data_IF_473491131490
#
_entry.id   IF_473491131490
#
_cell.length_a   1.000
_cell.length_b   1.000
_cell.length_c   1.000
_cell.angle_alpha   90.00
_cell.angle_beta   90.00
_cell.angle_gamma   90.00
#
_symmetry.space_group_name_H-M   'P 1'
#
loop_
_entity.id
_entity.type
_entity.pdbx_description
1 polymer ?
#
# COMPACT_ATOMS: atom_id res chain seq x y z
N UNK A 1 68.86 -1.77 4.95
CA UNK A 1 67.90 -1.49 5.55
C UNK A 1 66.44 -2.52 5.56
N UNK A 2 66.07 -2.69 6.80
CA UNK A 2 65.28 -3.39 7.67
C UNK A 2 64.30 -4.24 6.97
N UNK A 3 64.21 -5.66 6.57
CA UNK A 3 62.77 -6.14 6.16
C UNK A 3 62.20 -6.62 7.28
N UNK A 4 60.65 -6.99 7.23
CA UNK A 4 59.99 -7.24 7.85
C UNK A 4 59.45 -8.85 6.97
N UNK A 5 59.48 -9.90 7.61
CA UNK A 5 60.00 -10.80 8.68
C UNK A 5 58.78 -11.85 7.76
N UNK A 6 58.22 -12.83 7.49
CA UNK A 6 57.85 -14.06 6.90
C UNK A 6 56.86 -14.55 8.26
N UNK A 7 55.77 -14.53 7.50
CA UNK A 7 54.24 -15.73 7.95
C UNK A 7 54.58 -15.94 9.03
N UNK A 8 53.70 -15.52 9.92
CA UNK A 8 53.27 -16.24 10.87
C UNK A 8 51.40 -16.71 10.94
N UNK A 9 51.13 -17.42 10.04
CA UNK A 9 49.98 -17.84 9.51
C UNK A 9 49.95 -19.00 11.03
N UNK A 10 49.08 -18.65 11.57
CA UNK A 10 49.32 -19.55 13.18
C UNK A 10 47.41 -19.90 12.68
N UNK A 11 48.12 -21.53 12.33
CA UNK A 11 47.28 -22.08 12.14
C UNK A 11 46.29 -22.28 13.62
N UNK A 12 45.27 -21.88 13.44
CA UNK A 12 44.37 -21.99 14.75
C UNK A 12 43.74 -23.78 14.72
N UNK A 13 44.53 -24.02 15.92
CA UNK A 13 43.96 -25.64 16.18
C UNK A 13 42.61 -25.27 16.22
N UNK A 14 42.30 -26.83 15.84
CA UNK A 14 40.57 -26.82 15.87
C UNK A 14 40.39 -26.74 17.37
N UNK A 15 40.15 -26.07 17.83
CA UNK A 15 39.29 -25.94 19.37
C UNK A 15 38.21 -27.54 19.55
N UNK A 16 38.86 -28.35 20.38
CA UNK A 16 38.19 -29.29 20.74
C UNK A 16 36.86 -29.14 20.55
N UNK A 17 35.84 -29.38 19.52
CA UNK A 17 34.33 -29.03 19.43
C UNK A 17 33.67 -29.81 19.99
N UNK A 18 33.10 -29.72 21.88
CA UNK A 18 32.56 -30.95 22.20
C UNK A 18 31.71 -31.73 21.40
N UNK A 19 31.12 -33.21 21.71
CA UNK A 19 30.26 -33.81 20.25
C UNK A 19 28.79 -33.45 20.45
N UNK A 20 28.52 -32.68 21.52
CA UNK A 20 27.25 -31.91 21.74
C UNK A 20 27.22 -30.74 20.81
N UNK A 21 28.11 -29.62 20.72
CA UNK A 21 28.44 -28.96 19.99
C UNK A 21 28.45 -29.01 18.27
N UNK A 22 29.01 -30.21 17.99
CA UNK A 22 28.58 -30.70 16.26
C UNK A 22 27.87 -30.99 16.35
N UNK A 23 26.85 -31.65 17.09
CA UNK A 23 25.31 -32.05 17.12
C UNK A 23 24.80 -30.82 16.72
N UNK A 24 25.28 -29.69 17.73
CA UNK A 24 23.84 -28.67 18.06
C UNK A 24 24.14 -27.94 16.24
N UNK A 25 25.44 -27.79 15.88
CA UNK A 25 26.03 -27.52 14.21
C UNK A 25 25.06 -27.84 13.55
N UNK A 26 25.54 -29.42 13.12
CA UNK A 26 24.68 -30.09 12.28
C UNK A 26 23.50 -29.94 12.33
N UNK A 27 22.36 -29.77 13.47
CA UNK A 27 21.04 -29.65 13.75
C UNK A 27 20.77 -28.40 12.80
N UNK A 28 21.32 -27.46 13.23
CA UNK A 28 21.26 -25.63 12.57
C UNK A 28 21.17 -25.68 11.13
N UNK A 29 22.49 -26.44 11.10
CA UNK A 29 22.48 -26.70 9.59
C UNK A 29 21.44 -27.00 8.42
N UNK A 30 20.62 -28.03 9.00
CA UNK A 30 19.39 -28.45 9.14
C UNK A 30 18.10 -27.23 8.96
N UNK A 31 18.20 -27.02 9.84
CA UNK A 31 17.28 -25.41 9.86
C UNK A 31 17.44 -24.55 8.79
N UNK A 32 18.68 -23.92 9.00
CA UNK A 32 18.97 -23.18 7.58
C UNK A 32 18.93 -23.22 6.22
N UNK A 33 19.04 -24.85 6.09
CA UNK A 33 18.93 -25.54 4.67
C UNK A 33 17.19 -25.26 4.57
N UNK A 34 16.69 -26.02 5.68
CA UNK A 34 14.80 -25.34 5.48
C UNK A 34 14.47 -23.81 5.43
N UNK A 35 15.19 -23.34 5.97
CA UNK A 35 14.78 -21.95 5.58
C UNK A 35 15.34 -21.27 3.93
N UNK A 36 16.03 -21.66 3.75
CA UNK A 36 16.82 -21.55 1.85
C UNK A 36 15.89 -21.91 1.25
N UNK A 37 15.11 -23.43 1.29
CA UNK A 37 14.22 -23.61 0.90
C UNK A 37 13.11 -22.85 0.74
N UNK A 38 12.25 -22.21 1.97
CA UNK A 38 11.51 -21.53 2.09
C UNK A 38 11.03 -20.32 1.29
N UNK A 39 12.27 -20.01 1.20
CA UNK A 39 13.05 -18.24 0.45
C UNK A 39 12.52 -18.71 -0.71
N UNK A 40 13.14 -20.13 -1.59
CA UNK A 40 13.02 -19.96 -2.70
C UNK A 40 11.51 -20.49 -3.36
N UNK A 41 10.76 -21.16 -2.17
CA UNK A 41 8.96 -21.02 -2.62
C UNK A 41 8.35 -19.47 -2.54
N UNK A 42 8.83 -18.57 -2.04
CA UNK A 42 8.17 -17.25 -1.59
C UNK A 42 8.76 -16.23 -3.33
N UNK A 43 10.03 -16.80 -3.74
CA UNK A 43 10.33 -16.19 -4.95
C UNK A 43 9.77 -16.35 -6.19
N UNK A 44 9.27 -17.68 -6.00
CA UNK A 44 8.38 -18.58 -7.22
C UNK A 44 7.40 -17.56 -8.04
N UNK A 45 6.41 -17.12 -7.14
CA UNK A 45 5.35 -15.70 -7.74
C UNK A 45 5.74 -14.81 -8.28
N UNK A 46 6.46 -14.40 -7.80
CA UNK A 46 7.31 -13.20 -8.02
C UNK A 46 8.15 -13.01 -9.22
N UNK A 47 8.96 -14.13 -9.05
CA UNK A 47 9.75 -14.54 -10.86
C UNK A 47 8.54 -14.87 -11.74
N UNK A 48 8.26 -15.92 -11.56
CA UNK A 48 7.30 -16.21 -13.17
C UNK A 48 6.50 -15.52 -13.34
N UNK A 49 5.94 -14.04 -12.98
CA UNK A 49 5.09 -13.43 -12.91
C UNK A 49 3.41 -14.11 -13.21
N UNK A 50 2.64 -13.61 -13.55
CA UNK A 50 1.23 -13.67 -13.89
C UNK A 50 1.21 -14.60 -15.36
N UNK A 51 0.06 -15.44 -15.41
CA UNK A 51 -0.19 -16.01 -16.72
C UNK A 51 -1.23 -15.27 -17.73
N UNK A 52 -0.54 -15.63 -19.34
CA UNK A 52 -1.28 -14.93 -19.93
C UNK A 52 -2.31 -16.24 -20.30
N UNK A 53 -3.22 -16.65 -19.88
CA UNK A 53 -4.46 -17.36 -20.19
C UNK A 53 -5.79 -16.84 -20.19
N UNK A 54 -6.65 -17.25 -20.75
CA UNK A 54 -8.03 -17.04 -20.80
C UNK A 54 -8.30 -17.80 -19.58
N UNK A 55 -9.08 -17.46 -18.13
CA UNK A 55 -9.76 -18.41 -17.46
C UNK A 55 -11.20 -19.36 -18.62
N UNK A 56 -11.30 -20.40 -18.32
CA UNK A 56 -12.28 -21.43 -19.05
C UNK A 56 -13.39 -21.21 -18.64
N UNK A 57 -14.72 -21.52 -19.16
CA UNK A 57 -15.77 -21.09 -18.45
C UNK A 57 -16.21 -22.77 -17.34
N UNK A 58 -15.42 -23.47 -17.42
CA UNK A 58 -15.76 -24.80 -16.72
C UNK A 58 -14.57 -24.66 -15.41
N UNK A 59 -13.88 -23.96 -15.35
CA UNK A 59 -12.93 -23.36 -14.44
C UNK A 59 -13.65 -22.12 -13.23
N UNK A 60 -14.71 -21.91 -13.55
CA UNK A 60 -14.95 -20.31 -12.24
C UNK A 60 -15.63 -21.28 -11.27
N UNK A 61 -15.92 -22.57 -11.16
CA UNK A 61 -16.51 -22.69 -10.16
C UNK A 61 -15.58 -23.77 -8.67
N UNK A 62 -14.61 -24.05 -9.87
CA UNK A 62 -12.79 -24.56 -9.14
C UNK A 62 -12.62 -23.38 -8.55
N UNK A 63 -12.24 -21.84 -9.15
CA UNK A 63 -11.79 -20.64 -8.80
C UNK A 63 -12.33 -20.27 -7.78
N UNK A 64 -14.02 -20.02 -7.68
CA UNK A 64 -14.25 -19.49 -6.24
C UNK A 64 -13.78 -20.43 -5.33
N UNK A 65 -14.11 -21.86 -5.50
CA UNK A 65 -13.68 -22.97 -3.99
C UNK A 65 -11.69 -22.38 -3.69
N UNK A 66 -11.04 -22.33 -4.35
CA UNK A 66 -9.90 -21.94 -4.50
C UNK A 66 -9.38 -20.26 -3.73
N UNK A 67 -10.03 -19.06 -4.00
CA UNK A 67 -10.77 -18.26 -3.35
C UNK A 67 -11.21 -18.06 -2.16
N UNK A 68 -12.29 -19.37 -2.04
CA UNK A 68 -12.43 -19.72 -0.65
C UNK A 68 -11.56 -20.08 0.18
N UNK A 69 -10.42 -21.07 -0.19
CA UNK A 69 -9.37 -21.57 0.45
C UNK A 69 -8.52 -20.76 0.65
N UNK A 70 -8.17 -19.78 -0.25
CA UNK A 70 -7.22 -18.84 -0.04
C UNK A 70 -7.87 -18.06 0.97
N UNK A 71 -9.24 -17.49 1.67
CA UNK A 71 -9.66 -16.34 2.36
C UNK A 71 -9.59 -16.89 3.52
N UNK A 72 -10.56 -18.59 3.55
CA UNK A 72 -10.39 -18.65 4.99
C UNK A 72 -9.48 -19.88 5.17
N UNK A 73 -8.82 -20.39 4.62
CA UNK A 73 -8.20 -21.31 5.33
C UNK A 73 -6.38 -20.93 5.70
N UNK A 74 -5.79 -21.00 3.85
CA UNK A 74 -4.92 -20.71 3.51
C UNK A 74 -3.63 -19.55 3.95
N UNK A 75 -4.37 -18.45 4.02
CA UNK A 75 -4.07 -17.69 4.97
C UNK A 75 -4.04 -17.43 6.71
N UNK A 76 -5.09 -17.50 7.12
CA UNK A 76 -5.26 -17.66 8.34
C UNK A 76 -3.97 -18.72 8.78
N UNK A 77 -3.93 -19.91 8.01
CA UNK A 77 -2.91 -20.81 8.49
C UNK A 77 -1.53 -20.56 8.11
N UNK A 78 -1.38 -19.60 6.64
CA UNK A 78 0.15 -18.91 7.02
C UNK A 78 0.23 -17.90 8.28
N UNK A 79 -0.69 -17.06 8.73
CA UNK A 79 -0.27 -16.09 10.16
C UNK A 79 -0.23 -16.85 11.50
N UNK A 80 -0.98 -17.91 11.08
CA UNK A 80 -0.13 -18.53 12.56
C UNK A 80 1.05 -19.77 12.58
N UNK A 81 1.16 -20.17 11.31
CA UNK A 81 2.25 -20.64 11.62
C UNK A 81 3.40 -19.97 11.22
N UNK A 82 3.75 -18.37 11.12
CA UNK A 82 4.69 -17.82 11.35
C UNK A 82 4.77 -16.90 12.89
N UNK A 83 3.02 -17.00 13.22
CA UNK A 83 3.32 -16.59 14.87
C UNK A 83 4.54 -17.85 15.50
N UNK A 84 3.91 -19.24 15.50
CA UNK A 84 4.56 -20.39 15.70
C UNK A 84 6.06 -20.23 15.55
N UNK A 85 6.40 -20.21 14.22
CA UNK A 85 8.01 -19.68 13.92
C UNK A 85 8.59 -19.25 14.88
N UNK A 86 7.98 -17.79 14.68
CA UNK A 86 8.71 -16.88 15.55
C UNK A 86 9.13 -16.99 16.59
N UNK A 87 7.79 -17.78 17.79
CA UNK A 87 7.96 -18.29 18.89
C UNK A 87 9.01 -19.31 18.97
N UNK A 88 9.48 -20.12 18.44
CA UNK A 88 10.35 -21.50 17.86
C UNK A 88 11.75 -20.46 17.98
N UNK A 89 11.66 -19.19 17.41
CA UNK A 89 13.08 -18.61 17.00
C UNK A 89 13.71 -17.95 18.29
N UNK A 90 13.12 -17.92 19.06
CA UNK A 90 13.61 -16.72 20.97
C UNK A 90 14.83 -17.55 21.01
N UNK A 91 15.59 -16.17 21.27
CA UNK A 91 16.76 -16.90 21.41
C UNK A 91 17.06 -17.63 23.09
N UNK A 92 16.34 -17.05 24.30
CA UNK A 92 16.35 -17.63 25.10
C UNK A 92 15.95 -19.56 25.29
N UNK A 93 14.98 -20.01 24.58
CA UNK A 93 14.49 -20.92 24.30
C UNK A 93 15.85 -21.95 23.47
N UNK A 94 16.12 -21.17 22.29
CA UNK A 94 17.47 -21.92 21.26
C UNK A 94 18.74 -22.00 22.53
N UNK A 95 18.77 -21.42 23.64
CA UNK A 95 19.95 -21.47 24.38
C UNK A 95 19.72 -23.21 25.72
N UNK A 96 18.46 -22.62 25.81
CA UNK A 96 18.09 -23.54 26.97
C UNK A 96 17.81 -25.05 26.12
N UNK A 97 16.84 -25.18 25.28
CA UNK A 97 16.62 -26.27 24.84
C UNK A 97 16.84 -26.69 23.11
N UNK A 98 18.12 -26.12 22.58
CA UNK A 98 18.69 -26.09 21.28
C UNK A 98 18.31 -27.35 20.40
N UNK A 99 18.25 -28.19 20.60
CA UNK A 99 17.59 -29.82 20.01
C UNK A 99 16.12 -29.85 20.13
N UNK A 100 15.10 -29.80 21.08
CA UNK A 100 13.91 -29.43 21.17
C UNK A 100 13.66 -27.84 19.95
N UNK A 101 13.74 -27.29 20.63
CA UNK A 101 13.56 -26.05 19.31
C UNK A 101 13.72 -26.41 17.71
N UNK A 102 14.92 -26.95 17.52
CA UNK A 102 15.26 -27.09 16.49
C UNK A 102 14.23 -27.88 15.43
N UNK A 103 14.26 -28.90 16.65
CA UNK A 103 13.09 -30.08 15.80
C UNK A 103 11.45 -29.44 16.02
N UNK A 104 11.14 -28.88 16.54
CA UNK A 104 10.07 -28.15 16.25
C UNK A 104 10.23 -27.16 15.21
N UNK A 105 10.89 -26.29 14.81
CA UNK A 105 11.36 -25.18 13.54
C UNK A 105 11.19 -26.29 12.40
N UNK A 106 12.42 -27.37 12.94
CA UNK A 106 12.41 -28.35 11.03
C UNK A 106 10.26 -28.96 11.20
N UNK A 107 10.03 -28.96 12.13
CA UNK A 107 8.48 -29.43 12.02
C UNK A 107 7.67 -28.15 11.91
N UNK A 108 8.01 -27.07 11.71
CA UNK A 108 7.08 -25.96 11.33
C UNK A 108 7.74 -25.93 9.81
N UNK A 109 8.66 -25.82 9.37
CA UNK A 109 8.97 -25.73 7.62
C UNK A 109 8.52 -26.39 7.29
N UNK A 110 8.31 -27.54 7.52
CA UNK A 110 7.37 -28.57 5.91
C UNK A 110 6.28 -28.02 5.55
N UNK A 111 5.01 -28.10 6.60
CA UNK A 111 4.16 -27.61 6.27
C UNK A 111 3.72 -26.11 5.52
N UNK A 112 4.79 -25.10 6.27
CA UNK A 112 5.00 -23.75 6.25
C UNK A 112 5.38 -23.72 4.31
N UNK A 113 6.22 -24.87 3.75
CA UNK A 113 5.87 -24.92 2.61
C UNK A 113 4.96 -25.34 2.01
N UNK A 114 4.12 -26.50 2.42
CA UNK A 114 3.24 -27.29 1.56
C UNK A 114 2.02 -25.50 1.26
N UNK A 115 2.15 -24.99 2.27
CA UNK A 115 1.33 -23.69 2.78
C UNK A 115 1.49 -23.04 1.66
N UNK A 116 2.68 -22.28 1.42
CA UNK A 116 3.16 -21.09 0.70
C UNK A 116 3.24 -21.52 -1.18
N UNK A 117 3.41 -22.73 -1.03
CA UNK A 117 3.58 -23.91 -2.53
C UNK A 117 1.77 -23.65 -2.72
N UNK A 118 1.40 -23.97 -2.04
CA UNK A 118 -0.30 -23.84 -2.26
C UNK A 118 -0.71 -22.39 -2.26
N UNK A 119 -0.20 -21.42 -1.90
CA UNK A 119 -0.86 -20.13 -1.97
C UNK A 119 -0.52 -19.36 -3.13
N UNK A 120 1.29 -20.00 -3.95
CA UNK A 120 1.39 -19.39 -5.12
C UNK A 120 1.12 -20.04 -6.27
N UNK A 121 0.33 -21.23 -5.98
CA UNK A 121 0.11 -22.10 -7.00
C UNK A 121 -1.64 -21.28 -7.26
N UNK A 122 -2.58 -20.82 -5.82
CA UNK A 122 -3.61 -19.91 -6.03
C UNK A 122 -3.49 -18.65 -6.78
N UNK A 123 -2.55 -18.01 -6.80
CA UNK A 123 -2.26 -17.27 -7.15
C UNK A 123 -2.18 -17.06 -8.82
N UNK A 124 -1.21 -18.14 -9.30
CA UNK A 124 -1.23 -18.37 -10.56
C UNK A 124 -2.63 -18.73 -11.15
N UNK A 125 -3.55 -19.44 -10.44
CA UNK A 125 -4.63 -19.56 -11.34
C UNK A 125 -5.91 -18.19 -10.91
N UNK A 126 -5.56 -17.63 -9.96
CA UNK A 126 -6.86 -16.38 -9.42
C UNK A 126 -6.47 -15.26 -10.10
N UNK A 127 -4.88 -14.92 -9.97
CA UNK A 127 -4.54 -13.67 -10.91
C UNK A 127 -4.13 -13.85 -12.11
N UNK A 128 -4.90 -13.46 -13.29
CA UNK A 128 -4.41 -13.23 -14.41
C UNK A 128 -3.73 -12.27 -14.78
N UNK A 129 -2.38 -12.33 -15.80
CA UNK A 129 -2.26 -10.57 -16.49
C UNK A 129 -3.06 -9.95 -16.86
N UNK A 130 -2.91 -8.50 -15.84
CA UNK A 130 -4.14 -7.16 -16.59
C UNK A 130 -3.63 -7.20 -17.83
N UNK A 131 -2.89 -7.62 -18.76
CA UNK A 131 -2.55 -7.26 -20.37
C UNK A 131 -3.65 -8.16 -20.99
N UNK A 132 -4.14 -9.34 -20.48
CA UNK A 132 -5.41 -10.11 -20.65
C UNK A 132 -6.72 -9.27 -21.14
N UNK A 133 -6.80 -8.43 -20.16
CA UNK A 133 -8.32 -7.71 -20.34
C UNK A 133 -7.56 -6.32 -21.13
N UNK A 134 -6.69 -6.21 -21.55
CA UNK A 134 -6.79 -4.66 -22.78
C UNK A 134 -7.09 -5.19 -23.81
N UNK A 135 -7.82 -4.02 -24.52
CA UNK A 135 -8.01 -4.42 -25.61
C UNK A 135 -7.07 -3.81 -26.58
N UNK A 136 -6.60 -4.58 -27.66
CA UNK A 136 -5.73 -3.93 -28.75
C UNK A 136 -5.57 -2.36 -29.44
N UNK A 137 -6.72 -1.91 -28.84
CA UNK A 137 -7.12 -0.90 -29.83
C UNK A 137 -7.00 0.30 -28.96
N UNK A 138 -6.39 0.89 -27.80
CA UNK A 138 -6.06 2.56 -27.15
C UNK A 138 -4.72 2.79 -27.36
N UNK A 139 -4.37 3.33 -28.48
CA UNK A 139 -2.94 4.48 -28.57
C UNK A 139 -3.02 5.29 -27.49
N UNK A 140 -3.48 5.34 -26.44
CA UNK A 140 -3.38 6.38 -25.06
C UNK A 140 -3.55 5.47 -24.30
N UNK A 141 -2.70 5.35 -23.46
CA UNK A 141 -1.93 4.57 -22.21
C UNK A 141 -2.74 5.10 -21.12
N UNK A 142 -3.27 6.14 -20.78
CA UNK A 142 -3.62 6.36 -19.36
C UNK A 142 -4.92 6.20 -18.88
N UNK A 143 -6.11 5.45 -19.98
CA UNK A 143 -7.19 5.06 -19.44
C UNK A 143 -7.75 3.76 -20.71
N UNK A 144 -6.89 2.73 -20.40
CA UNK A 144 -7.17 1.32 -21.43
C UNK A 144 -8.83 0.80 -20.50
N UNK A 145 -9.22 0.87 -21.69
CA UNK A 145 -10.65 0.25 -21.10
C UNK A 145 -10.87 -1.27 -20.77
N UNK A 146 -10.97 -1.69 -19.31
CA UNK A 146 -11.18 -2.91 -19.37
C UNK A 146 -12.51 -3.59 -19.07
N UNK A 147 -12.76 -4.09 -19.97
CA UNK A 147 -14.31 -4.56 -19.46
C UNK A 147 -14.56 -6.75 -19.19
N UNK A 148 -14.18 -6.37 -17.72
CA UNK A 148 -14.08 -7.16 -17.27
C UNK A 148 -15.50 -7.89 -15.96
N UNK A 149 -16.69 -6.98 -16.23
CA UNK A 149 -17.86 -6.74 -15.36
C UNK A 149 -18.29 -8.52 -14.81
N UNK A 150 -18.01 -9.03 -16.12
CA UNK A 150 -18.79 -10.39 -16.35
C UNK A 150 -17.84 -11.53 -15.44
N UNK A 151 -16.91 -11.35 -14.68
CA UNK A 151 -15.84 -12.11 -14.25
C UNK A 151 -16.12 -11.61 -12.55
N UNK A 152 -16.96 -10.96 -12.11
CA UNK A 152 -17.47 -10.80 -10.95
C UNK A 152 -16.36 -10.71 -10.08
N UNK A 153 -16.47 -11.45 -8.94
CA UNK A 153 -14.91 -11.71 -7.34
C UNK A 153 -13.53 -11.88 -8.63
N UNK A 154 -13.31 -12.16 -9.59
CA UNK A 154 -12.03 -12.03 -10.41
C UNK A 154 -11.59 -11.06 -11.73
N UNK A 155 -13.03 -9.63 -11.19
CA UNK A 155 -11.81 -8.48 -12.05
C UNK A 155 -11.03 -8.32 -11.51
N UNK A 156 -9.67 -7.95 -12.69
CA UNK A 156 -8.81 -7.20 -12.49
C UNK A 156 -8.76 -6.37 -11.43
N UNK A 157 -9.16 -5.62 -10.86
CA UNK A 157 -9.12 -4.96 -9.86
C UNK A 157 -8.74 -5.33 -8.44
N UNK A 158 -9.73 -6.86 -8.22
CA UNK A 158 -9.49 -7.36 -7.42
C UNK A 158 -8.37 -8.37 -7.06
N UNK A 159 -7.86 -9.07 -8.24
CA UNK A 159 -6.86 -9.63 -8.69
C UNK A 159 -5.84 -9.33 -8.67
N UNK A 160 -5.34 -7.86 -9.13
CA UNK A 160 -4.68 -7.49 -9.33
C UNK A 160 -3.76 -6.74 -7.99
N UNK A 161 -4.85 -6.32 -7.34
CA UNK A 161 -4.25 -5.76 -5.75
C UNK A 161 -4.20 -7.17 -4.62
N UNK A 162 -5.15 -8.32 -4.92
CA UNK A 162 -4.60 -9.77 -4.64
C UNK A 162 -3.42 -9.80 -4.46
N UNK A 163 -2.84 -10.30 -5.99
CA UNK A 163 -1.58 -10.47 -6.55
C UNK A 163 -0.21 -9.33 -5.85
N UNK A 164 -0.38 -8.57 -5.67
CA UNK A 164 0.14 -7.25 -4.64
C UNK A 164 -0.06 -7.47 -3.47
N UNK A 165 -0.77 -7.56 -3.09
CA UNK A 165 -0.99 -7.75 -1.27
C UNK A 165 -0.33 -8.97 -1.14
N UNK A 166 -0.20 -10.22 -1.52
CA UNK A 166 0.28 -11.06 -1.40
C UNK A 166 1.99 -11.37 -1.31
N UNK A 167 2.57 -11.11 -2.70
CA UNK A 167 3.85 -10.77 -3.39
C UNK A 167 4.58 -9.56 -2.46
N UNK A 168 3.84 -8.44 -1.89
CA UNK A 168 4.56 -8.06 -1.03
C UNK A 168 4.85 -8.30 0.30
N UNK A 169 3.59 -9.34 0.64
CA UNK A 169 3.45 -10.27 2.00
C UNK A 169 4.80 -11.25 2.28
N UNK A 170 4.46 -12.12 0.90
CA UNK A 170 5.44 -13.44 0.59
C UNK A 170 7.43 -12.35 0.76
N UNK A 171 7.45 -11.42 0.51
CA UNK A 171 9.01 -10.42 0.57
C UNK A 171 9.01 -10.27 2.12
N UNK A 172 8.16 -9.94 3.15
CA UNK A 172 8.53 -10.06 3.79
C UNK A 172 8.62 -11.12 4.96
N UNK A 173 8.15 -12.29 4.31
CA UNK A 173 8.42 -13.61 5.10
C UNK A 173 9.81 -13.57 4.51
N UNK A 174 10.17 -13.26 3.76
CA UNK A 174 11.91 -14.28 2.95
C UNK A 174 12.44 -12.93 4.04
N UNK A 175 12.55 -11.91 4.30
CA UNK A 175 13.53 -11.30 4.96
C UNK A 175 12.97 -11.70 6.38
N UNK A 176 12.02 -12.54 6.97
CA UNK A 176 11.97 -13.01 8.01
C UNK A 176 12.91 -14.25 8.20
N UNK A 177 12.59 -15.23 7.07
CA UNK A 177 13.87 -16.66 7.15
C UNK A 177 15.22 -16.11 6.71
N UNK A 178 15.50 -14.80 6.15
CA UNK A 178 16.84 -14.53 5.76
C UNK A 178 17.59 -13.92 7.80
N UNK A 179 16.88 -13.08 8.20
CA UNK A 179 17.18 -12.88 9.61
C UNK A 179 17.42 -14.03 10.24
N UNK A 180 16.41 -15.05 10.01
CA UNK A 180 16.60 -15.69 10.90
C UNK A 180 17.68 -16.86 10.66
N UNK A 181 18.06 -17.27 9.78
CA UNK A 181 19.53 -17.62 8.92
C UNK A 181 20.41 -17.32 9.86
N UNK A 182 21.08 -15.54 9.64
CA UNK A 182 21.79 -15.17 10.19
C UNK A 182 21.64 -14.81 12.02
N UNK A 183 21.10 -14.95 12.33
CA UNK A 183 20.77 -14.90 13.68
C UNK A 183 21.21 -17.05 14.31
N UNK A 184 20.77 -18.13 13.69
CA UNK A 184 21.26 -19.08 13.91
C UNK A 184 22.78 -19.34 13.61
N UNK A 185 23.30 -18.40 12.57
CA UNK A 185 24.81 -18.03 12.19
C UNK A 185 25.64 -17.15 13.13
N UNK A 186 24.72 -16.34 13.62
CA UNK A 186 25.43 -14.98 14.86
C UNK A 186 25.41 -16.10 16.81
N UNK A 187 24.66 -17.39 16.77
CA UNK A 187 24.68 -18.04 17.83
C UNK A 187 25.51 -19.17 17.69
N UNK A 188 26.48 -19.16 17.01
CA UNK A 188 27.46 -20.09 16.29
C UNK A 188 26.41 -21.96 16.19
N UNK A 189 25.58 -21.64 16.00
CA UNK A 189 24.90 -22.67 15.74
C UNK A 189 24.58 -23.67 14.06
N UNK A 190 26.13 -22.74 13.59
CA UNK A 190 26.12 -23.58 11.77
C UNK A 190 27.45 -23.40 11.90
N UNK A 191 27.97 -24.58 11.05
CA UNK A 191 29.02 -24.24 10.51
C UNK A 191 29.95 -23.36 9.51
N UNK A 192 29.07 -22.66 9.11
CA UNK A 192 29.41 -21.74 8.21
C UNK A 192 28.86 -20.61 8.90
N UNK A 193 30.40 -19.72 9.53
CA UNK A 193 30.44 -18.36 10.12
C UNK A 193 30.48 -17.15 9.87
N UNK A 194 29.22 -16.95 9.79
CA UNK A 194 29.35 -14.92 9.23
C UNK A 194 29.01 -14.08 10.70
N UNK A 195 29.98 -12.72 10.73
CA UNK A 195 29.35 -12.04 11.56
C UNK A 195 29.36 -11.98 13.04
N UNK A 196 29.76 -11.15 13.72
CA UNK A 196 29.42 -11.24 15.06
C UNK A 196 28.69 -9.71 15.56
N UNK A 197 27.79 -10.02 14.73
CA UNK A 197 26.59 -8.70 15.30
C UNK A 197 25.62 -9.19 16.29
N UNK A 198 25.36 -8.47 17.04
CA UNK A 198 23.81 -8.44 18.61
C UNK A 198 22.98 -9.02 17.69
N UNK A 199 22.93 -10.76 18.85
CA UNK A 199 21.30 -10.93 18.32
C UNK A 199 20.35 -10.44 18.61
N UNK A 200 20.15 -9.75 19.18
CA UNK A 200 19.19 -8.62 19.91
C UNK A 200 18.69 -7.92 18.60
N UNK A 201 19.25 -6.94 17.70
CA UNK A 201 19.35 -6.68 15.99
C UNK A 201 18.41 -7.77 15.63
N UNK A 202 19.27 -8.89 15.43
CA UNK A 202 18.45 -10.17 14.55
C UNK A 202 16.97 -10.35 15.29
N UNK A 203 16.65 -10.12 16.70
CA UNK A 203 15.53 -10.70 17.17
C UNK A 203 14.66 -9.95 16.67
N UNK A 204 15.19 -8.38 17.11
CA UNK A 204 14.06 -7.31 16.94
C UNK A 204 13.21 -7.23 15.23
N UNK A 205 14.47 -7.58 14.52
CA UNK A 205 14.23 -7.12 12.84
C UNK A 205 13.02 -9.14 12.53
N UNK A 206 13.57 -10.00 13.27
CA UNK A 206 12.42 -11.04 13.11
C UNK A 206 10.85 -10.90 13.50
N UNK A 207 11.05 -9.94 14.97
CA UNK A 207 9.83 -9.38 15.20
C UNK A 207 8.86 -8.54 14.70
N UNK A 208 9.71 -7.71 13.69
CA UNK A 208 9.40 -6.72 13.14
C UNK A 208 8.52 -7.46 11.89
N UNK A 209 9.38 -8.48 10.81
CA UNK A 209 9.36 -9.18 9.71
C UNK A 209 7.60 -9.90 9.92
N UNK A 210 8.23 -10.77 10.77
CA UNK A 210 6.99 -11.50 11.38
C UNK A 210 5.48 -10.94 11.99
N UNK A 211 5.42 -9.56 12.68
CA UNK A 211 4.40 -8.65 12.90
C UNK A 211 3.71 -7.72 11.32
N UNK A 212 4.99 -7.44 10.81
CA UNK A 212 4.63 -7.00 9.27
C UNK A 212 3.59 -8.04 8.44
N UNK A 213 4.10 -9.06 8.40
CA UNK A 213 3.51 -10.43 7.70
C UNK A 213 2.35 -10.97 8.21
N UNK A 214 2.28 -10.72 9.50
CA UNK A 214 0.71 -11.02 9.56
C UNK A 214 -0.14 -9.74 9.84
N UNK A 215 0.21 -8.37 9.76
CA UNK A 215 -0.64 -7.41 9.36
C UNK A 215 -0.76 -7.79 8.13
N UNK A 216 -0.02 -8.13 7.07
CA UNK A 216 -0.11 -7.93 6.02
C UNK A 216 -1.58 -9.55 5.17
N UNK A 217 -1.36 -10.30 6.28
CA UNK A 217 -1.56 -11.27 5.84
C UNK A 217 -3.36 -10.85 6.22
N UNK A 218 -3.42 -10.16 6.89
CA UNK A 218 -4.92 -9.68 8.12
C UNK A 218 -5.30 -8.75 6.61
N UNK A 219 -4.63 -8.29 6.10
CA UNK A 219 -5.03 -6.78 5.11
C UNK A 219 -5.42 -7.96 3.85
N UNK A 220 -5.12 -8.85 3.97
CA UNK A 220 -4.97 -9.25 2.33
C UNK A 220 -6.79 -10.44 2.59
N UNK A 221 -6.95 -10.78 3.76
CA UNK A 221 -8.05 -11.32 4.32
C UNK A 221 -8.99 -10.15 4.09
N UNK A 222 -8.98 -8.98 4.89
CA UNK A 222 -9.94 -7.92 4.40
C UNK A 222 -10.00 -7.42 3.07
N UNK A 223 -9.05 -7.54 2.34
CA UNK A 223 -9.32 -7.11 0.46
C UNK A 223 -10.41 -8.45 0.22
N UNK A 224 -10.20 -9.76 0.17
CA UNK A 224 -10.95 -10.25 -0.07
C UNK A 224 -12.31 -10.40 0.23
N UNK A 225 -12.96 -10.50 1.61
CA UNK A 225 -13.90 -9.75 1.95
C UNK A 225 -14.37 -8.85 1.85
N UNK A 226 -14.22 -8.06 1.53
CA UNK A 226 -14.76 -6.66 1.13
C UNK A 226 -15.42 -6.41 0.11
N UNK A 227 -16.76 -5.53 0.29
CA UNK A 227 -17.26 -4.77 -1.00
C UNK A 227 -16.35 -3.94 -1.64
N UNK A 228 -16.72 -3.69 -2.98
CA UNK A 228 -15.87 -2.82 -3.76
C UNK A 228 -15.99 -1.38 -3.45
N UNK A 229 -17.33 -1.50 -2.67
CA UNK A 229 -17.45 0.34 -1.94
C UNK A 229 -16.16 0.73 -1.62
N UNK A 230 -15.85 -0.30 -0.30
CA UNK A 230 -14.75 -0.17 0.71
C UNK A 230 -13.22 -0.38 0.12
N UNK A 231 -13.48 -1.25 -1.08
CA UNK A 231 -12.19 -1.48 -1.53
C UNK A 231 -11.49 -0.10 -2.74
N UNK A 232 -12.26 0.13 -3.14
CA UNK A 232 -11.68 1.44 -4.15
C UNK A 232 -11.20 2.68 -3.30
N UNK A 233 -12.15 2.45 -1.71
CA UNK A 233 -11.71 3.53 -0.60
C UNK A 233 -10.21 3.32 0.08
N UNK A 234 -10.07 2.43 -0.07
CA UNK A 234 -9.12 1.48 0.84
C UNK A 234 -7.77 2.52 1.41
N UNK A 235 -7.05 2.99 0.46
CA UNK A 235 -5.89 4.40 0.51
C UNK A 235 -6.64 5.68 0.60
N UNK A 236 -8.20 5.72 0.99
CA UNK A 236 -8.68 7.41 1.02
C UNK A 236 -8.04 7.47 2.42
N UNK A 237 -8.30 7.14 3.81
CA UNK A 237 -7.78 7.54 4.90
C UNK A 237 -6.22 8.36 4.71
N UNK A 238 -5.54 7.56 5.04
CA UNK A 238 -3.89 7.86 4.50
C UNK A 238 -3.83 8.93 3.95
N UNK A 239 -4.58 9.27 2.57
CA UNK A 239 -4.47 10.34 2.13
C UNK A 239 -5.28 12.10 2.55
N UNK A 240 -6.17 11.30 3.13
CA UNK A 240 -7.20 12.36 4.00
C UNK A 240 -6.62 12.99 5.12
N UNK A 241 -5.29 12.23 5.62
CA UNK A 241 -4.25 12.60 6.70
C UNK A 241 -3.23 13.38 6.15
N UNK A 242 -2.83 13.19 4.93
CA UNK A 242 -1.87 14.08 4.40
C UNK A 242 -2.87 15.57 3.60
N UNK A 243 -3.62 15.35 3.01
CA UNK A 243 -5.07 16.56 3.19
C UNK A 243 -4.94 17.36 4.44
N UNK A 244 -5.03 16.75 5.10
CA UNK A 244 -5.05 17.54 6.42
C UNK A 244 -3.88 18.09 6.87
N UNK A 245 -2.44 17.20 6.60
CA UNK A 245 -1.52 18.02 6.62
C UNK A 245 -1.21 19.67 5.94
N UNK A 246 -1.30 19.33 4.55
CA UNK A 246 -1.33 20.31 3.36
C UNK A 246 -2.12 21.11 4.14
N UNK A 247 -3.13 21.53 5.01
CA UNK A 247 -4.33 22.29 5.25
C UNK A 247 -3.44 23.26 6.33
N UNK A 248 -3.06 22.19 7.19
CA UNK A 248 -2.07 23.26 8.32
C UNK A 248 -0.84 23.77 7.75
N UNK A 249 0.00 23.04 6.68
CA UNK A 249 0.70 24.08 6.19
C UNK A 249 0.43 25.41 5.59
N UNK A 250 -0.94 25.54 4.84
CA UNK A 250 -1.53 26.08 3.85
C UNK A 250 -1.85 27.38 5.07
N UNK A 251 -2.50 27.12 6.24
CA UNK A 251 -2.64 28.09 7.35
C UNK A 251 -1.65 28.55 8.18
N UNK A 252 -0.76 27.78 8.48
CA UNK A 252 0.36 28.51 8.72
C UNK A 252 1.29 29.30 7.89
N UNK A 253 1.52 29.39 6.51
CA UNK A 253 1.82 29.93 5.40
C UNK A 253 1.06 31.57 5.77
N UNK A 254 -0.55 31.50 5.45
CA UNK A 254 -1.20 32.31 6.01
C UNK A 254 -1.02 33.20 6.70
N UNK A 255 -0.97 32.62 7.85
CA UNK A 255 -0.40 33.48 9.32
C UNK A 255 0.70 33.91 8.98
N UNK A 256 1.38 33.41 9.21
CA UNK A 256 3.15 34.19 8.92
C UNK A 256 3.03 35.36 7.99
N UNK A 257 2.71 34.92 7.08
CA UNK A 257 1.97 36.73 5.86
C UNK A 257 1.61 37.52 6.80
N UNK A 258 0.64 37.74 6.91
CA UNK A 258 -0.39 38.33 8.05
C UNK A 258 0.69 39.12 8.96
N UNK A 259 1.52 38.71 10.30
CA UNK A 259 2.68 39.09 10.88
C UNK A 259 3.63 39.82 10.55
N UNK A 260 4.44 39.41 9.07
CA UNK A 260 5.68 39.69 9.04
C UNK A 260 5.78 41.17 8.73
N UNK A 261 6.97 41.70 9.10
CA UNK A 261 7.31 43.28 8.75
C UNK A 261 8.02 43.79 7.39
N UNK A 262 6.62 44.43 6.67
CA UNK A 262 6.98 44.57 5.33
C UNK A 262 7.85 45.40 5.20
N UNK A 263 8.47 45.11 3.28
CA UNK A 263 8.90 46.50 2.89
C UNK A 263 7.98 46.94 2.18
N UNK A 264 7.87 48.34 1.57
CA UNK A 264 7.04 48.55 0.93
C UNK A 264 6.79 47.95 -0.72
N UNK A 265 7.86 47.72 -1.65
CA UNK A 265 7.89 47.22 -2.48
C UNK A 265 7.66 46.07 -2.94
N UNK A 266 7.55 45.49 -1.90
CA UNK A 266 7.06 43.84 -2.02
C UNK A 266 5.11 43.57 -1.34
N UNK A 267 4.53 45.10 -0.77
CA UNK A 267 3.74 44.70 0.08
C UNK A 267 2.24 44.52 -1.16
N UNK A 268 2.54 44.85 -2.05
CA UNK A 268 1.62 44.38 -3.46
C UNK A 268 1.34 42.83 -3.73
N UNK A 269 2.64 42.15 -3.70
CA UNK A 269 3.08 40.95 -3.71
C UNK A 269 2.58 40.20 -3.51
N UNK A 270 2.57 40.31 -1.60
CA UNK A 270 2.41 39.66 -0.61
C UNK A 270 0.84 39.59 -0.57
N UNK A 271 0.13 40.98 -0.40
CA UNK A 271 -0.86 41.12 -0.58
C UNK A 271 -1.76 40.24 -1.55
N UNK A 272 -1.56 40.01 -2.86
CA UNK A 272 -1.77 39.24 -4.06
C UNK A 272 -1.76 37.80 -3.69
N UNK A 273 -0.67 37.22 -3.33
CA UNK A 273 0.29 36.23 -2.88
C UNK A 273 -1.01 35.90 -1.76
N UNK A 274 -1.27 36.33 -0.81
CA UNK A 274 -2.20 36.20 0.37
C UNK A 274 -3.76 35.50 0.07
N UNK A 275 -4.22 36.82 -0.91
CA UNK A 275 -5.35 36.48 -1.18
C UNK A 275 -4.96 34.95 -2.32
N UNK A 276 -4.24 34.84 -2.87
CA UNK A 276 -4.10 33.57 -3.66
C UNK A 276 -3.91 32.27 -2.59
N UNK A 277 -3.16 32.41 -1.65
CA UNK A 277 -3.32 31.64 -0.77
C UNK A 277 -4.88 31.15 -0.08
N UNK A 278 -5.56 32.18 0.68
CA UNK A 278 -6.83 32.43 0.86
C UNK A 278 -7.93 31.66 0.10
N UNK A 279 -7.95 32.05 -1.14
CA UNK A 279 -8.37 31.30 -2.25
C UNK A 279 -8.17 29.24 -2.39
N UNK A 280 -7.34 28.82 -1.81
CA UNK A 280 -7.01 27.88 -2.22
C UNK A 280 -7.65 26.68 -0.62
N UNK A 281 -7.64 27.78 0.15
CA UNK A 281 -8.02 27.05 2.10
C UNK A 281 -9.53 26.56 1.69
N UNK A 282 -10.71 27.02 0.71
CA UNK A 282 -11.97 26.37 0.71
C UNK A 282 -11.78 25.14 -0.35
N UNK A 283 -11.27 24.96 -1.37
CA UNK A 283 -10.66 23.71 -2.07
C UNK A 283 -10.41 23.32 -1.10
N UNK A 284 -9.63 22.89 -0.65
CA UNK A 284 -8.57 22.26 0.63
C UNK A 284 -9.82 21.37 1.22
N UNK A 285 -10.20 22.51 1.81
CA UNK A 285 -11.24 21.55 2.48
C UNK A 285 -12.72 21.11 2.00
N UNK A 286 -13.09 21.58 0.71
CA UNK A 286 -14.22 20.49 0.00
C UNK A 286 -13.60 19.83 -0.27
N UNK A 287 -12.30 19.09 -1.41
CA UNK A 287 -11.79 17.90 -1.13
C UNK A 287 -11.73 17.44 -0.04
N UNK A 288 -10.98 17.83 0.90
CA UNK A 288 -11.53 16.57 2.30
C UNK A 288 -12.78 16.55 2.64
N UNK A 289 -13.72 17.82 2.57
CA UNK A 289 -15.08 17.10 2.87
C UNK A 289 -15.89 15.99 2.43
N UNK A 290 -15.50 16.23 0.88
CA UNK A 290 -16.16 14.61 -0.19
C UNK A 290 -15.71 13.13 0.14
N UNK A 291 -14.18 13.21 0.79
CA UNK A 291 -13.55 12.22 0.67
C UNK A 291 -14.47 11.70 2.82
N UNK A 292 -14.43 12.24 3.26
CA UNK A 292 -14.97 12.18 4.59
C UNK A 292 -16.27 11.92 4.65
N UNK A 293 -16.96 12.47 3.69
CA UNK A 293 -18.50 12.18 3.50
C UNK A 293 -18.65 10.77 2.94
N UNK A 294 -18.13 10.34 2.26
CA UNK A 294 -18.34 9.34 1.37
C UNK A 294 -17.39 7.85 1.62
N UNK A 295 -16.42 8.26 3.08
CA UNK A 295 -16.03 7.23 3.50
C UNK A 295 -16.42 6.12 4.16
N UNK A 296 -16.24 5.23 4.10
CA UNK A 296 -16.88 4.15 4.50
C UNK A 296 -16.94 3.86 6.03
N UNK A 297 -16.53 5.13 7.20
CA UNK A 297 -16.72 4.90 8.49
C UNK A 297 -17.81 5.84 8.56
N UNK A 298 -18.57 6.62 7.40
CA UNK A 298 -19.86 7.63 7.57
C UNK A 298 -20.86 6.95 6.52
N UNK A 299 -20.77 6.02 6.06
CA UNK A 299 -21.86 5.49 5.49
C UNK A 299 -21.82 3.90 6.07
N UNK A 300 -22.86 3.51 6.21
CA UNK A 300 -23.54 1.80 6.28
C UNK A 300 -22.98 1.26 5.34
N UNK A 301 -21.86 0.46 5.23
CA UNK A 301 -21.21 -0.16 4.19
C UNK A 301 -22.35 -1.37 3.95
N UNK A 302 -22.91 -1.97 4.90
CA UNK A 302 -24.12 -3.46 4.71
C UNK A 302 -24.74 -2.95 4.07
N UNK A 303 -25.17 -1.67 3.26
CA UNK A 303 -25.90 -0.73 2.27
C UNK A 303 -25.30 -1.47 0.85
N UNK A 304 -24.55 -1.58 0.62
CA UNK A 304 -23.66 -1.81 -0.58
C UNK A 304 -23.51 -3.18 -1.20
N UNK A 305 -23.69 -3.75 -2.29
CA UNK A 305 -23.10 -4.81 -2.89
C UNK A 305 -21.92 -5.45 -2.53
N UNK A 306 -21.48 -6.40 -2.71
CA UNK A 306 -19.93 -6.95 -2.73
C UNK A 306 -19.43 -6.80 -3.93
N UNK A 307 -20.18 -7.15 -5.11
CA UNK A 307 -19.46 -6.62 -6.26
C UNK A 307 -20.65 -5.61 -6.76
N UNK A 308 -20.00 -4.54 -7.38
CA UNK A 308 -20.70 -3.75 -8.10
C UNK A 308 -20.84 -3.72 -9.57
N UNK A 309 -21.58 -3.58 -10.26
CA UNK A 309 -21.52 -3.88 -11.86
C UNK A 309 -20.37 -2.56 -12.51
N UNK A 310 -19.43 -1.78 -12.08
CA UNK A 310 -18.58 -1.57 -12.64
C UNK A 310 -17.26 -2.08 -13.09
N UNK A 311 -16.78 -1.55 -14.15
CA UNK A 311 -15.78 -2.62 -14.58
C UNK A 311 -14.12 -2.03 -13.97
N UNK A 312 -13.04 -2.64 -13.86
CA UNK A 312 -11.96 -2.29 -13.21
C UNK A 312 -11.47 -0.50 -13.48
N UNK A 313 -11.63 -0.46 -14.86
CA UNK A 313 -11.05 1.31 -15.12
C UNK A 313 -11.71 2.38 -14.40
N UNK A 314 -13.28 1.95 -13.89
CA UNK A 314 -13.71 2.83 -13.50
C UNK A 314 -13.49 2.64 -12.01
N UNK A 315 -13.09 1.58 -11.19
CA UNK A 315 -12.76 0.90 -10.07
C UNK A 315 -11.46 1.89 -9.63
N UNK A 316 -10.37 1.73 -10.50
CA UNK A 316 -9.14 2.34 -10.37
C UNK A 316 -9.45 3.84 -10.45
N UNK A 317 -10.24 4.32 -11.43
CA UNK A 317 -10.52 5.98 -11.23
C UNK A 317 -10.83 6.25 -9.77
N UNK A 318 -12.06 5.31 -9.25
CA UNK A 318 -12.10 5.91 -7.58
C UNK A 318 -11.57 5.72 -6.82
N UNK A 319 -10.48 4.65 -7.11
CA UNK A 319 -9.45 4.58 -6.07
C UNK A 319 -8.05 5.27 -6.20
N UNK A 320 -8.01 5.49 -7.37
CA UNK A 320 -6.67 6.96 -7.45
C UNK A 320 -6.77 8.21 -6.98
N UNK A 321 -8.45 8.66 -7.17
CA UNK A 321 -9.08 9.24 -7.11
C UNK A 321 -8.49 10.51 -6.00
N UNK A 322 -8.46 10.42 -4.48
CA UNK A 322 -7.39 10.90 -2.88
C UNK A 322 -6.20 11.02 -3.58
N UNK A 323 -5.60 10.39 -4.27
CA UNK A 323 -4.49 10.40 -4.64
C UNK A 323 -4.03 11.30 -5.85
N UNK A 324 -4.84 11.45 -6.46
CA UNK A 324 -4.58 12.42 -7.54
C UNK A 324 -5.00 13.94 -7.10
N UNK A 325 -6.46 13.74 -6.49
CA UNK A 325 -6.39 15.34 -5.36
C UNK A 325 -5.32 15.61 -5.03
N UNK A 326 -4.93 14.49 -3.81
CA UNK A 326 -3.46 14.93 -2.85
C UNK A 326 -2.83 15.51 -3.80
N UNK A 327 -2.26 14.78 -4.96
CA UNK A 327 -0.64 15.52 -5.56
C UNK A 327 -1.15 17.16 -6.15
N UNK A 328 -2.30 17.21 -7.08
CA UNK A 328 -2.59 18.43 -6.89
C UNK A 328 -2.83 19.89 -5.84
N UNK A 329 -2.97 18.77 -4.65
CA UNK A 329 -2.83 20.00 -3.38
C UNK A 329 -1.57 20.18 -3.49
N UNK A 330 -0.81 19.52 -2.97
CA UNK A 330 0.41 19.37 -3.06
C UNK A 330 1.34 20.28 -3.64
N UNK A 331 1.34 19.86 -4.76
CA UNK A 331 1.88 20.71 -5.96
C UNK A 331 1.12 21.92 -6.23
N UNK A 332 0.06 22.52 -5.44
CA UNK A 332 -0.13 23.83 -5.82
C UNK A 332 0.20 24.70 -4.55
N UNK A 333 0.30 24.49 -3.11
CA UNK A 333 0.28 24.79 -2.08
C UNK A 333 2.06 24.93 -2.06
N UNK A 334 2.90 23.56 -2.28
CA UNK A 334 4.31 23.52 -2.35
C UNK A 334 4.44 24.69 -3.12
N UNK A 335 4.37 25.13 -4.32
CA UNK A 335 4.98 25.92 -5.11
C UNK A 335 4.34 27.81 -4.82
N UNK A 336 2.98 27.44 -4.05
CA UNK A 336 2.76 29.13 -3.55
C UNK A 336 3.64 29.03 -2.28
N UNK A 337 4.09 27.85 -1.59
CA UNK A 337 5.05 28.45 -0.03
C UNK A 337 6.58 28.72 -1.00
N UNK A 338 7.09 27.90 -1.15
CA UNK A 338 8.48 28.08 -1.58
C UNK A 338 9.07 28.60 -2.92
N UNK A 339 8.38 29.58 -2.66
CA UNK A 339 8.64 30.69 -4.30
C UNK A 339 10.54 31.16 -4.32
N UNK A 340 11.12 30.12 -4.98
CA UNK A 340 12.51 30.41 -5.09
C UNK A 340 12.09 30.26 -7.46
N UNK A 341 11.75 31.46 -7.60
CA UNK A 341 12.65 32.09 -9.46
C UNK A 341 11.33 31.12 -10.60
N UNK A 342 10.52 31.69 -10.92
CA UNK A 342 10.55 32.01 -12.13
C UNK A 342 10.00 30.87 -12.93
N UNK A 343 9.84 29.64 -12.19
CA UNK A 343 9.93 28.40 -13.51
C UNK A 343 8.34 27.35 -13.13
N UNK A 344 7.19 27.92 -11.90
CA UNK A 344 6.51 27.05 -11.83
C UNK A 344 5.16 27.93 -11.42
N UNK A 345 4.82 28.68 -12.95
CA UNK A 345 3.53 28.84 -12.77
C UNK A 345 2.51 27.59 -13.22
N UNK A 346 2.92 26.37 -13.74
CA UNK A 346 2.41 25.68 -14.33
C UNK A 346 1.33 24.70 -13.44
N UNK A 347 1.66 24.30 -12.27
CA UNK A 347 1.19 23.82 -11.28
C UNK A 347 -0.08 24.59 -10.67
N UNK A 348 0.32 25.94 -10.68
CA UNK A 348 -1.07 26.90 -9.80
C UNK A 348 -1.82 26.79 -11.16
N UNK A 349 -1.68 26.87 -12.27
CA UNK A 349 -2.62 26.65 -13.45
C UNK A 349 -3.62 25.99 -13.64
N UNK A 350 -2.42 24.59 -13.69
CA UNK A 350 -3.06 23.20 -13.71
C UNK A 350 -3.93 22.89 -12.66
N UNK A 351 -4.17 23.47 -11.68
CA UNK A 351 -4.88 23.16 -10.10
C UNK A 351 -6.04 24.03 -10.31
N UNK A 352 -6.30 24.62 -11.71
CA UNK A 352 -7.90 25.42 -11.97
C UNK A 352 -8.45 23.82 -12.19
N UNK A 353 -8.35 22.95 -12.83
CA UNK A 353 -8.81 21.94 -13.63
C UNK A 353 -9.35 20.83 -12.14
N UNK A 354 -9.17 20.95 -11.35
CA UNK A 354 -9.22 19.84 -9.78
C UNK A 354 -10.76 19.68 -9.89
N UNK A 355 -11.53 20.09 -10.24
CA UNK A 355 -12.79 19.33 -10.42
C UNK A 355 -13.04 18.66 -11.36
N UNK A 356 -12.35 18.79 -12.20
CA UNK A 356 -12.58 17.34 -13.91
C UNK A 356 -12.12 16.31 -12.85
N UNK A 357 -11.15 16.53 -12.33
CA UNK A 357 -10.82 14.60 -11.27
C UNK A 357 -12.45 14.50 -10.37
N UNK A 358 -13.09 15.12 -10.10
CA UNK A 358 -14.31 14.85 -9.59
C UNK A 358 -15.27 14.33 -10.10
N UNK A 359 -15.76 15.31 -11.64
CA UNK A 359 -16.72 14.57 -12.91
C UNK A 359 -17.15 13.32 -12.77
N UNK A 360 -16.40 12.65 -13.16
CA UNK A 360 -16.64 11.20 -13.44
C UNK A 360 -16.43 10.55 -12.56
N UNK A 361 -16.41 10.38 -10.81
CA UNK A 361 -16.21 9.86 -9.48
C UNK A 361 -17.72 10.44 -9.17
N UNK A 362 -18.37 11.46 -9.37
CA UNK A 362 -19.80 11.79 -9.04
C UNK A 362 -20.55 10.84 -9.85
N UNK A 363 -19.98 10.72 -11.16
CA UNK A 363 -21.15 10.33 -12.02
C UNK A 363 -20.97 8.80 -11.72
N UNK A 364 -20.20 8.00 -11.06
CA UNK A 364 -19.93 6.43 -10.85
C UNK A 364 -20.32 6.58 -9.31
N UNK A 365 -20.31 7.72 -8.46
CA UNK A 365 -21.03 7.60 -7.33
C UNK A 365 -22.41 7.03 -7.37
N UNK A 366 -23.29 8.42 -8.23
CA UNK A 366 -24.25 8.71 -8.22
C UNK A 366 -25.26 7.11 -8.77
N UNK A 367 -24.32 6.62 -9.50
CA UNK A 367 -25.12 5.33 -10.95
C UNK A 367 -24.99 4.68 -10.14
N UNK A 368 -24.02 4.08 -9.35
CA UNK A 368 -23.90 2.56 -9.31
C UNK A 368 -23.85 2.36 -7.82
N UNK A 369 -23.66 3.70 -7.07
CA UNK A 369 -23.94 3.50 -5.22
C UNK A 369 -24.84 3.97 -5.03
N UNK A 370 -25.53 5.43 -4.72
CA UNK A 370 -26.55 6.42 -4.77
C UNK A 370 -27.67 5.12 -4.63
N UNK A 371 -28.08 4.85 -5.86
CA UNK A 371 -29.36 3.55 -5.93
C UNK A 371 -29.34 2.66 -4.96
N UNK A 372 -28.32 2.32 -4.46
CA UNK A 372 -29.20 1.27 -2.97
C UNK A 372 -28.79 1.56 -2.01
N UNK A 373 -28.94 2.88 -2.15
CA UNK A 373 -29.52 3.66 -0.41
C UNK A 373 -31.04 3.41 -0.14
N UNK A 374 -31.08 3.85 1.05
CA UNK A 374 -32.98 3.47 1.14
C UNK A 374 -33.60 4.89 0.75
N UNK A 375 -34.53 4.82 -0.04
CA UNK A 375 -35.69 5.57 -0.18
C UNK A 375 -36.99 5.67 0.51
N UNK A 376 -37.09 6.18 1.65
CA UNK A 376 -38.55 6.31 2.08
C UNK A 376 -38.89 7.74 2.44
N UNK A 377 -39.95 7.94 2.93
CA UNK A 377 -40.56 8.99 3.46
C UNK A 377 -39.97 9.14 4.93
N UNK A 378 -39.52 8.87 5.42
CA UNK A 378 -39.05 8.69 6.99
C UNK A 378 -37.45 8.79 6.92
N UNK A 379 -36.64 8.34 5.60
CA UNK A 379 -35.31 8.07 5.68
C UNK A 379 -35.07 8.46 4.20
N UNK A 380 -35.21 9.53 3.27
CA UNK A 380 -34.59 9.37 2.11
C UNK A 380 -33.22 9.88 1.58
N UNK A 381 -32.60 8.66 1.45
CA UNK A 381 -31.39 8.80 2.27
C UNK A 381 -30.58 9.45 0.49
N UNK A 382 -31.06 8.63 -0.68
CA UNK A 382 -30.55 8.63 -1.94
C UNK A 382 -30.60 9.96 -2.44
N UNK A 383 -31.94 10.44 -2.00
CA UNK A 383 -32.22 11.86 -2.81
C UNK A 383 -31.70 12.83 -1.66
N UNK A 384 -30.94 12.75 -0.24
CA UNK A 384 -30.14 13.35 0.27
C UNK A 384 -28.77 13.75 0.31
N UNK A 385 -28.22 12.14 -0.57
CA UNK A 385 -27.12 12.10 -0.92
C UNK A 385 -26.77 12.85 -2.15
N UNK A 386 -27.79 12.90 -3.37
CA UNK A 386 -27.77 13.02 -4.47
C UNK A 386 -27.68 14.91 -4.03
N UNK A 387 -28.99 15.69 -3.69
CA UNK A 387 -28.78 16.81 -2.98
C UNK A 387 -27.51 17.64 -2.56
N UNK A 388 -26.75 16.91 -2.09
CA UNK A 388 -25.34 17.14 -0.88
C UNK A 388 -24.32 17.00 -2.24
N UNK A 389 -24.17 15.98 -3.20
CA UNK A 389 -23.22 15.74 -4.29
C UNK A 389 -23.30 17.11 -4.89
N UNK A 390 -24.32 17.25 -5.77
CA UNK A 390 -25.00 18.78 -6.37
C UNK A 390 -24.08 20.03 -5.83
N UNK A 391 -24.73 20.09 -4.47
CA UNK A 391 -24.57 21.21 -3.44
C UNK A 391 -23.14 21.55 -3.60
N UNK A 392 -22.55 20.77 -3.01
CA UNK A 392 -21.03 20.39 -3.00
C UNK A 392 -20.40 20.41 -4.22
N UNK A 393 -20.35 20.04 -5.64
CA UNK A 393 -19.84 20.36 -6.31
C UNK A 393 -20.39 21.66 -6.73
N UNK A 394 -21.40 22.49 -6.55
CA UNK A 394 -21.48 23.99 -6.84
C UNK A 394 -20.61 24.63 -6.17
N UNK A 395 -20.49 24.47 -4.91
CA UNK A 395 -19.75 24.77 -3.76
C UNK A 395 -18.16 25.01 -4.45
N UNK A 396 -17.66 23.24 -4.69
CA UNK A 396 -16.10 23.75 -5.58
C UNK A 396 -15.94 24.46 -6.54
N UNK A 397 -16.92 23.98 -7.50
CA UNK A 397 -16.88 25.45 -8.61
C UNK A 397 -16.80 26.77 -8.05
N UNK A 398 -17.77 26.82 -7.83
CA UNK A 398 -17.62 28.18 -6.81
C UNK A 398 -15.98 29.05 -6.71
N UNK A 399 -15.15 27.81 -5.98
CA UNK A 399 -14.08 27.74 -4.72
C UNK A 399 -12.89 28.17 -6.30
N UNK A 400 -13.16 27.27 -7.06
CA UNK A 400 -12.38 27.12 -8.08
C UNK A 400 -12.39 28.83 -8.81
N UNK A 401 -13.26 28.86 -9.19
CA UNK A 401 -13.55 30.07 -10.09
C UNK A 401 -13.14 31.29 -9.27
N UNK A 402 -13.05 31.49 -7.52
CA UNK A 402 -12.97 32.59 -7.17
C UNK A 402 -11.14 32.13 -7.02
N UNK A 403 -10.44 30.99 -6.92
CA UNK A 403 -9.35 31.18 -6.77
C UNK A 403 -8.53 31.22 -8.30
N UNK A 404 -9.42 31.25 -9.45
CA UNK A 404 -8.70 31.10 -10.72
C UNK A 404 -8.71 32.73 -10.39
N UNK A 405 -9.89 34.19 -10.23
CA UNK A 405 -9.71 35.17 -9.98
C UNK A 405 -8.42 35.61 -9.43
N UNK A 406 -8.23 35.40 -8.28
CA UNK A 406 -7.24 35.50 -7.55
C UNK A 406 -5.77 35.00 -8.30
N UNK A 407 -5.71 34.05 -8.88
CA UNK A 407 -4.17 33.76 -9.39
C UNK A 407 -4.20 34.73 -10.63
N UNK A 408 -5.21 34.89 -11.62
CA UNK A 408 -5.30 36.20 -12.45
C UNK A 408 -4.06 37.67 -11.45
N UNK A 409 -5.01 38.18 -11.00
CA UNK A 409 -4.56 39.15 -9.79
C UNK A 409 -3.24 38.91 -9.75
N UNK A 410 -2.92 37.89 -9.01
CA UNK A 410 -1.60 37.53 -8.69
C UNK A 410 -0.27 37.81 -9.76
N UNK A 411 -0.53 36.87 -11.07
CA UNK A 411 0.64 37.47 -12.01
C UNK A 411 0.17 38.83 -12.83
N UNK A 412 -1.19 39.28 -12.30
CA UNK A 412 -1.05 40.98 -12.78
C UNK A 412 -0.36 41.86 -11.61
N UNK A 413 -0.09 41.32 -10.68
CA UNK A 413 1.08 41.97 -9.42
C UNK A 413 2.45 41.69 -9.78
N UNK A 414 2.75 39.97 -10.63
CA UNK A 414 4.04 40.40 -10.86
C UNK A 414 4.72 41.07 -12.25
N UNK A 415 3.65 41.51 -13.04
CA UNK A 415 3.82 42.14 -14.47
C UNK A 415 4.41 43.47 -14.05
N UNK A 416 3.53 43.82 -13.24
CA UNK A 416 4.03 45.77 -13.22
C UNK A 416 5.19 45.85 -12.33
N UNK A 417 5.87 45.42 -13.23
CA UNK A 417 7.81 46.37 -13.12
C UNK A 417 7.83 47.65 -13.49
#
# INVERSE_FOLDING_TARGET
MSAPSNTDVAERSPRSTSPDAIKYMQQGDLVIKGFRTLKNVCHLPIHQGRRIQKPSSEGIERRKELLNQLHFYLLPLLAHQIKTLTLSLEPIHLEEQTIFEFEQILGIQSPLQQSLESIASALHTLCPSPDYFTSHRSNNEEYKRIDDQQYKEFKVFRTDRLFSLVTSNLMQITRLFETSIIMIEQMEFSTETRYRRGIDLSRESILAYSSSSCKGIESTIKWLGRSEFELFQWDWPEKICRIDEELEGLLSFINRMKTGKREPKNETKIESALVLAKSIEPIVKLCRLFFNKLSARNMDKRLFPLLSGMRTDQLNRLHHLAEAVYTDLFGCIFNLIDDYLLFIGKRLIDFIHIEQLFEPALFLISHHFVRFLPETDCYPAQSTLRAWLATWYDQLISAVQHYQRALIAYYNSLSRR
#
